data_IF_196120721796
#
_entry.id   IF_196120721796
#
_cell.length_a   1.000
_cell.length_b   1.000
_cell.length_c   1.000
_cell.angle_alpha   90.00
_cell.angle_beta   90.00
_cell.angle_gamma   90.00
#
_symmetry.space_group_name_H-M   'P 1'
#
loop_
_entity.id
_entity.type
_entity.pdbx_description
1 polymer ?
#
# COMPACT_ATOMS: atom_id res chain seq x y z
N UNK A 1 -12.81 -32.23 13.35
CA UNK A 1 -12.72 -30.95 12.98
C UNK A 1 -12.39 -30.40 12.02
N UNK A 2 -13.46 -29.38 11.40
CA UNK A 2 -13.40 -28.42 11.34
C UNK A 2 -11.50 -28.07 10.73
N UNK A 3 -11.10 -27.56 9.69
CA UNK A 3 -9.93 -26.82 9.63
C UNK A 3 -9.97 -25.72 9.85
N UNK A 4 -9.07 -25.44 10.99
CA UNK A 4 -9.17 -23.47 11.53
C UNK A 4 -9.29 -22.98 9.91
N UNK A 5 -9.04 -21.40 10.37
CA UNK A 5 -8.53 -20.39 9.59
C UNK A 5 -7.19 -20.61 8.66
N UNK A 6 -6.63 -20.36 7.60
CA UNK A 6 -5.48 -20.28 7.09
C UNK A 6 -5.29 -19.07 6.95
N UNK A 7 -4.09 -18.26 7.31
CA UNK A 7 -3.63 -17.10 7.08
C UNK A 7 -2.08 -17.18 6.54
N UNK A 8 -2.38 -16.27 5.81
CA UNK A 8 -0.46 -15.90 5.43
C UNK A 8 -0.10 -14.24 6.16
N UNK A 9 1.38 -14.04 6.64
CA UNK A 9 1.95 -13.18 6.81
C UNK A 9 2.74 -12.58 5.64
N UNK A 10 2.67 -11.54 5.70
CA UNK A 10 3.45 -10.67 4.37
C UNK A 10 3.92 -9.16 4.94
N UNK A 11 4.81 -8.45 3.85
CA UNK A 11 4.68 -7.24 4.03
C UNK A 11 5.44 -6.86 2.68
N UNK A 12 4.77 -5.32 2.09
CA UNK A 12 6.13 -3.98 1.11
C UNK A 12 6.39 -3.47 2.14
N UNK A 13 7.24 -3.17 2.09
CA UNK A 13 8.50 -2.25 2.70
C UNK A 13 8.27 -2.17 4.35
N UNK A 14 8.13 -3.17 4.83
CA UNK A 14 7.65 -3.36 6.79
C UNK A 14 6.05 -2.31 6.77
N UNK A 15 5.47 -2.44 5.34
CA UNK A 15 3.62 -2.26 5.88
C UNK A 15 3.38 -3.75 6.08
N UNK A 16 2.91 -4.02 6.71
CA UNK A 16 2.44 -5.38 6.53
C UNK A 16 1.22 -5.59 7.07
N UNK A 17 1.04 -7.43 6.71
CA UNK A 17 -0.92 -7.81 6.25
C UNK A 17 -0.87 -9.05 6.79
N UNK A 18 -1.84 -9.61 7.35
CA UNK A 18 -2.37 -10.94 7.37
C UNK A 18 -3.55 -10.88 5.93
N UNK A 19 -2.96 -12.12 5.01
CA UNK A 19 -3.58 -12.47 4.12
C UNK A 19 -4.52 -13.57 4.71
N UNK A 20 -5.56 -13.78 3.89
CA UNK A 20 -6.90 -14.36 3.95
C UNK A 20 -7.41 -15.34 3.14
N UNK A 21 -6.83 -16.20 2.37
CA UNK A 21 -6.92 -16.99 1.35
C UNK A 21 -8.49 -17.64 1.67
N UNK A 22 -9.10 -16.58 0.34
CA UNK A 22 -10.85 -16.81 0.54
C UNK A 22 -11.47 -17.56 -0.98
N UNK A 23 -10.80 -18.61 -1.69
CA UNK A 23 -11.12 -18.67 -3.16
C UNK A 23 -13.08 -19.36 -3.24
N UNK A 24 -13.29 -19.82 -2.40
CA UNK A 24 -15.11 -20.00 -2.34
C UNK A 24 -15.56 -18.49 -1.60
N UNK A 25 -15.12 -17.46 -1.16
CA UNK A 25 -15.80 -16.40 -0.60
C UNK A 25 -16.84 -16.63 0.80
N UNK A 26 -16.29 -17.26 1.61
CA UNK A 26 -16.99 -17.84 2.79
C UNK A 26 -16.57 -17.27 4.55
N UNK A 27 -15.34 -16.16 3.85
CA UNK A 27 -14.94 -15.59 4.99
C UNK A 27 -15.55 -14.45 5.44
N UNK A 28 -17.02 -14.94 6.42
CA UNK A 28 -17.28 -13.17 6.81
C UNK A 28 -16.60 -11.95 7.78
N UNK A 29 -15.32 -11.75 7.07
CA UNK A 29 -14.44 -10.76 7.65
C UNK A 29 -15.29 -9.20 8.00
N UNK A 30 -15.70 -9.83 9.55
CA UNK A 30 -16.35 -8.56 10.17
C UNK A 30 -15.21 -7.70 10.53
N UNK A 31 -15.28 -6.31 10.83
CA UNK A 31 -14.41 -5.38 11.87
C UNK A 31 -13.98 -6.32 13.29
N UNK A 32 -14.71 -6.86 14.07
CA UNK A 32 -14.46 -7.43 15.10
C UNK A 32 -13.26 -8.28 14.80
N UNK A 33 -13.08 -9.09 14.21
CA UNK A 33 -12.38 -10.35 13.52
C UNK A 33 -11.11 -9.88 13.04
N UNK A 34 -11.00 -8.16 12.23
CA UNK A 34 -9.87 -7.72 11.40
C UNK A 34 -9.14 -7.26 12.61
N UNK A 35 -9.58 -6.63 13.49
CA UNK A 35 -9.11 -6.16 15.02
C UNK A 35 -8.22 -6.96 15.62
N UNK A 36 -9.32 -8.28 16.21
CA UNK A 36 -8.34 -9.37 16.83
C UNK A 36 -7.03 -9.90 16.03
N UNK A 37 -7.09 -9.99 14.83
CA UNK A 37 -6.50 -10.55 13.98
C UNK A 37 -4.90 -9.53 13.58
N UNK A 38 -5.43 -8.16 13.64
CA UNK A 38 -4.43 -7.18 13.42
C UNK A 38 -3.82 -6.85 15.03
N UNK A 39 -4.16 -7.39 16.20
CA UNK A 39 -3.56 -6.90 17.91
C UNK A 39 -2.27 -7.69 17.65
N UNK A 40 -1.12 -6.76 18.09
CA UNK A 40 0.26 -7.25 17.44
C UNK A 40 0.46 -8.42 19.15
N UNK A 41 -0.22 -8.53 20.08
CA UNK A 41 0.16 -8.72 20.78
C UNK A 41 -0.95 -9.97 21.52
N UNK A 42 -2.23 -9.90 20.96
CA UNK A 42 -3.31 -11.01 21.46
C UNK A 42 -3.52 -11.52 20.09
N UNK A 43 -3.42 -11.21 18.93
CA UNK A 43 -3.37 -11.87 17.67
C UNK A 43 -2.23 -12.25 17.08
N UNK A 44 -2.13 -12.05 15.39
CA UNK A 44 -0.81 -12.07 14.38
C UNK A 44 -0.17 -10.80 14.42
N UNK A 45 -1.08 -10.01 14.60
CA UNK A 45 -0.78 -8.48 14.58
C UNK A 45 0.21 -8.07 13.09
N UNK A 46 -0.95 -6.88 12.40
CA UNK A 46 -0.32 -6.08 11.32
C UNK A 46 -0.89 -4.97 11.08
N UNK A 47 -0.57 -4.17 10.16
CA UNK A 47 -1.40 -2.88 9.92
C UNK A 47 -2.60 -3.00 9.55
N UNK A 48 -2.81 -4.32 8.87
CA UNK A 48 -4.24 -4.70 8.05
C UNK A 48 -4.18 -6.00 7.30
N UNK A 49 -5.43 -6.28 6.92
CA UNK A 49 -6.11 -7.41 6.58
C UNK A 49 -6.16 -7.34 5.22
N UNK A 50 -5.99 -8.36 4.22
CA UNK A 50 -6.13 -8.55 2.72
C UNK A 50 -6.40 -9.73 2.57
N UNK A 51 -8.43 -10.07 2.52
CA UNK A 51 -9.09 -11.04 2.04
C UNK A 51 -8.58 -11.39 0.39
N UNK A 52 -8.40 -12.54 0.06
CA UNK A 52 -7.93 -12.55 -1.03
C UNK A 52 -8.94 -13.56 -1.58
N UNK A 53 -9.50 -13.12 -2.42
CA UNK A 53 -11.39 -13.81 -2.56
C UNK A 53 -11.46 -13.24 -4.40
N UNK A 54 -11.91 -14.40 -5.04
CA UNK A 54 -12.87 -14.15 -6.23
C UNK A 54 -13.55 -12.99 -6.39
N UNK A 55 -13.24 -11.93 -7.68
CA UNK A 55 -14.18 -10.63 -7.58
C UNK A 55 -15.67 -11.12 -7.85
N UNK A 56 -15.98 -12.19 -8.35
CA UNK A 56 -17.43 -12.31 -8.27
C UNK A 56 -18.19 -12.37 -7.11
N UNK A 57 -17.48 -13.24 -6.01
CA UNK A 57 -18.01 -13.46 -4.12
C UNK A 57 -17.99 -12.40 -3.99
N UNK A 58 -17.15 -11.10 -4.12
CA UNK A 58 -17.66 -9.75 -3.79
C UNK A 58 -18.52 -9.22 -3.86
N UNK A 59 -19.44 -8.64 -3.20
CA UNK A 59 -20.89 -7.47 -3.77
C UNK A 59 -19.93 -6.02 -4.95
N UNK A 60 -18.90 -5.87 -4.03
CA UNK A 60 -17.99 -4.31 -4.46
C UNK A 60 -16.78 -5.15 -5.40
N UNK A 61 -16.30 -6.01 -5.68
CA UNK A 61 -15.52 -6.90 -6.72
C UNK A 61 -16.42 -7.07 -7.83
N UNK A 62 -17.51 -7.18 -7.75
CA UNK A 62 -18.80 -8.04 -8.13
C UNK A 62 -18.60 -7.08 -9.99
N UNK A 63 -18.64 -5.60 -10.23
CA UNK A 63 -18.60 -5.33 -11.16
C UNK A 63 -17.17 -5.29 -12.57
N UNK A 64 -16.02 -5.48 -11.40
CA UNK A 64 -14.25 -5.92 -12.03
C UNK A 64 -14.64 -7.43 -12.60
N UNK A 65 -15.35 -8.33 -12.42
CA UNK A 65 -15.33 -9.84 -12.63
C UNK A 65 -15.26 -9.58 -13.43
N UNK A 66 -15.38 -9.85 -15.04
CA UNK A 66 -14.93 -9.81 -16.41
C UNK A 66 -13.61 -9.31 -16.51
N UNK A 67 -13.36 -8.03 -15.81
CA UNK A 67 -12.25 -7.32 -16.23
C UNK A 67 -11.28 -7.96 -15.53
N UNK A 68 -11.14 -8.63 -13.75
CA UNK A 68 -10.46 -8.58 -13.11
C UNK A 68 -10.85 -10.07 -11.91
N UNK A 69 -10.09 -11.22 -12.19
CA UNK A 69 -10.44 -12.09 -11.79
C UNK A 69 -10.60 -12.29 -9.80
N UNK A 70 -9.61 -11.60 -9.17
CA UNK A 70 -9.52 -11.77 -7.99
C UNK A 70 -9.81 -10.13 -7.60
N UNK A 71 -10.26 -10.15 -6.22
CA UNK A 71 -10.42 -8.82 -5.82
C UNK A 71 -9.60 -8.47 -4.11
N UNK A 72 -9.21 -7.85 -4.15
CA UNK A 72 -8.59 -7.55 -2.67
C UNK A 72 -9.45 -6.47 -1.51
N UNK A 73 -10.33 -7.19 -1.05
CA UNK A 73 -10.62 -6.98 0.27
C UNK A 73 -10.06 -6.25 1.44
N UNK A 74 -9.46 -5.41 1.41
CA UNK A 74 -8.42 -4.71 2.23
C UNK A 74 -9.28 -4.30 3.46
N UNK A 75 -8.57 -4.70 4.62
CA UNK A 75 -9.12 -3.65 5.82
C UNK A 75 -7.56 -3.32 6.31
N UNK A 76 -8.05 -2.10 7.14
CA UNK A 76 -7.58 -1.19 8.12
C UNK A 76 -7.27 -2.22 9.59
N UNK A 77 -5.97 -2.17 10.47
CA UNK A 77 -6.08 -2.37 11.50
C UNK A 77 -7.65 -2.56 12.86
N UNK A 78 -8.01 -1.56 12.29
CA UNK A 78 -9.06 -0.86 12.98
C UNK A 78 -10.64 -1.26 12.71
N UNK A 79 -10.47 -2.20 11.56
CA UNK A 79 -11.38 -2.97 11.71
C UNK A 79 -12.17 -2.08 10.01
N UNK A 80 -11.44 -0.51 9.80
CA UNK A 80 -12.53 0.16 8.93
C UNK A 80 -12.15 -0.23 7.46
N UNK A 81 -13.02 -0.10 6.02
CA UNK A 81 -12.47 -0.39 5.04
C UNK A 81 -11.53 0.30 4.51
N UNK A 82 -11.18 0.35 3.46
CA UNK A 82 -10.16 1.08 2.63
C UNK A 82 -10.22 0.59 1.19
N UNK A 83 -9.84 1.86 0.35
CA UNK A 83 -10.03 1.91 -0.80
C UNK A 83 -8.83 0.87 -1.92
N UNK A 84 -7.69 1.03 -1.31
CA UNK A 84 -6.50 0.22 -1.97
C UNK A 84 -5.25 1.20 -1.50
N UNK A 85 -4.27 -0.03 -1.57
CA UNK A 85 -3.01 0.32 -0.84
C UNK A 85 -2.27 -0.39 -1.82
N UNK A 86 -1.03 0.55 -2.07
CA UNK A 86 0.29 0.23 -3.05
C UNK A 86 0.94 -1.18 -2.55
N UNK A 87 1.42 -0.47 -0.94
CA UNK A 87 2.01 -1.77 -0.54
C UNK A 87 0.97 -3.19 -0.70
N UNK A 88 0.14 -3.29 -0.44
CA UNK A 88 -0.79 -4.40 -0.16
C UNK A 88 -1.59 -4.86 -1.03
N UNK A 89 -1.60 -4.24 -2.69
CA UNK A 89 -1.65 -4.66 -3.84
C UNK A 89 -0.45 -5.59 -4.06
N UNK A 90 0.72 -4.75 -4.11
CA UNK A 90 2.13 -5.82 -4.39
C UNK A 90 2.38 -7.07 -3.11
N UNK A 91 2.07 -6.99 -2.03
CA UNK A 91 1.77 -8.37 -1.48
C UNK A 91 0.54 -9.80 -2.13
N UNK A 92 -0.47 -8.78 -2.21
CA UNK A 92 -1.69 -9.58 -2.47
C UNK A 92 -0.73 -10.43 -4.02
N UNK A 93 -0.75 -9.69 -4.87
CA UNK A 93 -0.13 -10.09 -6.27
C UNK A 93 1.17 -11.56 -6.22
N UNK A 94 1.84 -11.31 -4.89
CA UNK A 94 3.41 -12.37 -4.80
C UNK A 94 2.58 -13.14 -4.41
N UNK A 95 1.34 -13.16 -3.26
CA UNK A 95 0.44 -14.49 -2.99
C UNK A 95 -0.31 -15.39 -3.91
N UNK A 96 -0.68 -14.02 -5.01
CA UNK A 96 -1.84 -15.01 -6.17
C UNK A 96 -0.29 -15.63 -7.11
N UNK A 97 0.49 -15.50 -7.09
CA UNK A 97 1.61 -16.36 -7.98
C UNK A 97 1.87 -17.35 -7.48
N UNK A 98 2.73 -16.89 -6.19
CA UNK A 98 3.36 -18.18 -5.36
C UNK A 98 2.17 -19.32 -4.57
N UNK A 99 1.06 -18.79 -5.02
CA UNK A 99 0.16 -19.84 -4.79
C UNK A 99 -0.85 -20.54 -5.85
N UNK A 100 0.13 -20.22 -6.74
CA UNK A 100 -0.13 -20.74 -8.37
C UNK A 100 -1.50 -19.97 -9.08
N UNK A 101 -2.14 -19.31 -8.31
CA UNK A 101 -3.65 -18.83 -8.29
C UNK A 101 -3.51 -17.89 -9.84
N UNK A 102 -2.86 -17.33 -10.49
CA UNK A 102 -1.99 -17.07 -11.33
C UNK A 102 -1.07 -17.16 -11.96
N UNK A 103 -0.41 -16.98 -13.11
CA UNK A 103 1.07 -16.80 -13.68
C UNK A 103 1.60 -15.61 -13.11
N UNK A 104 3.18 -15.61 -13.42
CA UNK A 104 3.85 -14.46 -13.28
C UNK A 104 3.99 -13.86 -14.77
N UNK A 105 3.73 -12.19 -14.58
CA UNK A 105 3.83 -11.31 -15.66
C UNK A 105 2.65 -10.19 -15.47
N UNK A 106 2.38 -9.49 -16.44
CA UNK A 106 0.92 -8.89 -16.08
C UNK A 106 0.02 -9.07 -15.93
N UNK A 107 -0.59 -8.55 -14.99
CA UNK A 107 -2.05 -9.32 -14.41
C UNK A 107 -3.32 -8.11 -13.48
N UNK A 108 -4.16 -8.05 -13.51
CA UNK A 108 -5.74 -7.01 -13.22
C UNK A 108 -5.71 -7.19 -12.29
N UNK A 109 -5.90 -6.75 -10.82
CA UNK A 109 -6.61 -6.64 -9.57
C UNK A 109 -7.36 -5.87 -9.08
N UNK A 110 -8.85 -6.49 -9.11
CA UNK A 110 -9.98 -5.38 -8.69
C UNK A 110 -9.37 -4.88 -7.37
N UNK A 111 -9.93 -3.73 -7.31
CA UNK A 111 -10.03 -3.10 -5.53
C UNK A 111 -10.90 -2.07 -5.67
N UNK A 112 -11.46 -1.63 -4.47
CA UNK A 112 -12.43 -0.48 -4.14
C UNK A 112 -12.18 0.79 -4.79
N UNK A 113 -10.38 0.92 -5.02
CA UNK A 113 -10.21 2.12 -5.92
C UNK A 113 -10.21 1.77 -7.29
N UNK A 114 -10.80 0.00 -7.72
CA UNK A 114 -10.78 0.53 -9.15
C UNK A 114 -9.63 -0.82 -9.26
N UNK A 115 -9.80 -1.11 -10.48
CA UNK A 115 -8.82 -1.90 -11.00
C UNK A 115 -7.49 -1.22 -11.28
N UNK A 116 -6.45 -2.22 -10.92
CA UNK A 116 -4.93 -1.79 -10.92
C UNK A 116 -4.19 -2.92 -11.84
N UNK A 117 -3.78 -2.92 -12.46
CA UNK A 117 -2.47 -3.37 -13.41
C UNK A 117 -1.19 -3.14 -12.74
N UNK A 118 -0.68 -4.21 -12.75
CA UNK A 118 0.19 -5.09 -11.84
C UNK A 118 1.60 -5.45 -13.02
N UNK A 119 2.97 -5.69 -12.31
CA UNK A 119 3.43 -6.89 -13.42
C UNK A 119 4.65 -7.28 -12.36
N UNK A 120 4.98 -8.69 -12.62
CA UNK A 120 5.49 -9.07 -11.40
C UNK A 120 6.31 -10.36 -12.32
N UNK A 121 7.22 -10.83 -11.37
CA UNK A 121 8.26 -12.07 -11.75
C UNK A 121 8.09 -13.46 -11.12
N UNK A 122 8.46 -14.02 -11.32
CA UNK A 122 8.72 -15.00 -10.23
C UNK A 122 9.74 -15.14 -9.78
N UNK A 123 9.91 -15.93 -8.62
CA UNK A 123 10.06 -15.36 -7.33
C UNK A 123 9.86 -14.73 -6.56
N UNK A 124 11.08 -14.05 -6.04
CA UNK A 124 11.39 -12.97 -5.23
C UNK A 124 11.69 -11.44 -5.67
N UNK A 125 11.43 -11.01 -7.06
CA UNK A 125 11.33 -10.20 -7.44
C UNK A 125 10.69 -9.16 -7.22
N UNK A 126 11.18 -7.49 -7.80
CA UNK A 126 10.20 -6.53 -7.49
C UNK A 126 8.68 -6.52 -7.84
N UNK A 127 7.78 -6.03 -7.50
CA UNK A 127 6.29 -6.11 -8.12
C UNK A 127 6.28 -4.41 -8.61
N UNK A 128 5.66 -4.42 -9.63
CA UNK A 128 5.16 -3.02 -10.36
C UNK A 128 3.85 -3.15 -10.13
N UNK A 129 3.71 -1.78 -9.72
CA UNK A 129 1.73 -1.50 -9.60
C UNK A 129 1.88 -0.18 -10.34
N UNK A 130 0.84 -0.09 -10.99
CA UNK A 130 0.08 1.09 -11.95
C UNK A 130 -0.96 2.14 -10.67
N UNK A 131 -0.30 3.02 -10.14
CA UNK A 131 -1.52 3.76 -9.03
C UNK A 131 -2.28 4.71 -9.45
N UNK A 132 -2.23 5.02 -10.86
CA UNK A 132 -3.10 5.42 -11.51
C UNK A 132 -2.65 7.25 -11.37
N UNK A 133 -3.16 8.07 -12.33
CA UNK A 133 -2.58 9.27 -12.49
C UNK A 133 -2.77 10.04 -11.21
N UNK A 134 -1.68 11.32 -10.75
CA UNK A 134 -1.29 12.20 -10.20
C UNK A 134 -2.41 13.49 -10.23
N UNK A 135 -3.12 13.93 -9.28
CA UNK A 135 -3.16 15.39 -9.36
C UNK A 135 -2.56 16.55 -8.65
N UNK A 136 -2.26 17.32 -8.82
CA UNK A 136 -1.26 18.17 -8.46
C UNK A 136 -2.35 19.86 -8.14
N UNK A 137 -2.70 19.91 -6.73
CA UNK A 137 -3.27 21.30 -6.19
C UNK A 137 -2.69 22.29 -6.50
N UNK A 138 -3.15 23.02 -5.60
CA UNK A 138 -2.76 24.66 -5.10
C UNK A 138 -1.64 24.10 -3.72
N UNK A 139 -0.60 24.82 -3.42
CA UNK A 139 0.41 24.93 -2.35
C UNK A 139 -0.13 24.85 -0.81
N UNK A 140 -0.38 24.35 -0.31
CA UNK A 140 -1.09 23.96 0.85
C UNK A 140 -0.13 24.49 2.29
N UNK A 141 -0.08 24.85 2.62
CA UNK A 141 0.76 25.35 4.43
C UNK A 141 0.35 24.13 5.06
N UNK A 142 2.03 23.57 5.96
CA UNK A 142 2.17 22.44 6.63
C UNK A 142 3.06 22.91 7.68
N UNK A 143 2.47 23.28 9.13
CA UNK A 143 3.41 24.10 9.93
C UNK A 143 4.08 25.09 9.80
N UNK A 144 3.62 26.24 8.76
CA UNK A 144 4.66 27.46 8.43
C UNK A 144 5.12 27.36 7.20
N UNK A 145 5.24 25.83 6.70
CA UNK A 145 6.20 25.50 5.80
C UNK A 145 5.10 25.13 4.45
N UNK A 146 5.80 25.70 3.17
CA UNK A 146 4.80 25.50 2.37
C UNK A 146 5.38 23.83 1.83
N UNK A 147 3.82 23.44 1.37
CA UNK A 147 4.06 21.96 0.92
C UNK A 147 3.64 21.85 -0.56
N UNK A 148 3.76 20.79 -1.24
CA UNK A 148 3.16 20.58 -2.60
C UNK A 148 1.92 19.98 -2.05
N UNK A 149 0.79 20.02 -2.76
CA UNK A 149 -0.53 19.39 -2.51
C UNK A 149 -0.56 18.23 -3.82
N UNK A 150 -0.68 16.88 -3.87
CA UNK A 150 -0.92 15.54 -4.36
C UNK A 150 -2.11 15.09 -3.94
N UNK A 151 -2.87 15.02 -4.86
CA UNK A 151 -3.77 13.45 -4.44
C UNK A 151 -3.16 12.65 -5.30
N UNK A 152 -3.19 11.46 -4.57
CA UNK A 152 -3.44 10.16 -5.16
C UNK A 152 -3.95 8.99 -5.64
N UNK A 153 -5.60 9.32 -5.31
CA UNK A 153 -6.59 8.90 -4.95
C UNK A 153 -6.93 9.30 -3.13
N UNK A 154 -5.70 9.74 -2.51
CA UNK A 154 -5.75 10.23 -1.00
C UNK A 154 -5.16 11.73 -1.08
N UNK A 155 -5.69 12.32 -0.30
CA UNK A 155 -4.40 13.77 -0.36
C UNK A 155 -3.26 13.44 0.51
N UNK A 156 -1.89 14.14 -0.27
CA UNK A 156 -0.76 14.18 0.49
C UNK A 156 -0.27 15.96 0.27
N UNK A 157 0.51 16.14 1.41
CA UNK A 157 1.12 17.33 1.54
C UNK A 157 2.72 17.14 1.72
N UNK A 158 3.58 17.41 0.26
CA UNK A 158 4.86 17.26 0.25
C UNK A 158 5.88 18.32 0.56
N UNK A 159 6.39 18.18 2.14
CA UNK A 159 7.19 19.10 2.35
C UNK A 159 8.77 18.73 2.21
N UNK A 160 10.09 19.58 1.04
CA UNK A 160 10.65 19.34 1.05
C UNK A 160 11.80 19.69 2.36
N UNK A 161 12.75 18.88 2.91
CA UNK A 161 13.77 19.18 3.97
C UNK A 161 14.73 18.71 3.43
N UNK A 162 15.94 20.00 4.09
CA UNK A 162 17.23 19.29 4.32
C UNK A 162 17.94 18.44 5.32
N UNK A 163 17.29 17.54 5.84
CA UNK A 163 17.40 16.55 6.79
C UNK A 163 16.12 15.87 7.22
N UNK A 164 15.98 14.52 7.11
CA UNK A 164 14.99 14.03 7.45
C UNK A 164 15.69 13.41 9.34
N UNK A 165 16.63 13.42 9.59
CA UNK A 165 17.38 13.24 10.70
C UNK A 165 17.06 14.30 11.57
N UNK A 166 17.32 15.28 11.15
CA UNK A 166 16.83 16.81 12.31
C UNK A 166 15.27 16.85 12.49
N UNK A 167 14.56 16.40 11.78
CA UNK A 167 12.96 16.32 12.43
C UNK A 167 12.30 15.83 13.66
N UNK A 168 13.35 14.66 14.08
CA UNK A 168 13.16 13.93 15.16
C UNK A 168 11.63 13.27 15.12
N UNK A 169 10.90 13.19 16.24
CA UNK A 169 8.89 12.17 15.78
C UNK A 169 8.87 13.26 14.88
N UNK A 170 8.06 12.88 13.83
CA UNK A 170 7.22 13.48 12.92
C UNK A 170 5.75 13.73 13.58
N UNK A 171 5.46 14.99 13.69
CA UNK A 171 3.67 15.69 14.20
C UNK A 171 4.03 16.80 13.14
N UNK A 172 2.26 16.88 13.20
CA UNK A 172 1.44 17.49 12.23
C UNK A 172 0.32 18.59 12.64
N UNK A 173 0.39 19.58 12.59
CA UNK A 173 -1.23 20.04 13.11
C UNK A 173 -2.25 19.51 11.97
N UNK A 174 -1.95 19.14 10.90
CA UNK A 174 -2.92 18.72 9.58
C UNK A 174 -2.75 17.08 9.46
N UNK A 175 -4.09 16.88 10.34
CA UNK A 175 -4.37 15.69 10.59
C UNK A 175 -5.48 15.41 9.96
N UNK A 176 -5.89 16.24 8.62
CA UNK A 176 -6.89 15.81 7.27
C UNK A 176 -5.70 15.37 6.17
N UNK A 177 -4.58 15.31 6.34
CA UNK A 177 -3.74 14.65 4.90
C UNK A 177 -2.59 14.35 6.02
N UNK A 178 -2.11 13.48 4.36
CA UNK A 178 -0.85 12.87 4.80
C UNK A 178 0.07 13.80 4.58
N UNK A 179 1.15 13.50 5.60
CA UNK A 179 2.16 14.66 5.40
C UNK A 179 3.70 13.68 4.93
N UNK A 180 4.17 13.74 3.69
CA UNK A 180 5.35 13.50 3.67
C UNK A 180 6.47 14.38 3.79
N UNK A 181 7.59 14.25 4.64
CA UNK A 181 8.94 14.89 4.80
C UNK A 181 9.96 14.56 3.42
N UNK A 182 10.52 15.15 2.77
CA UNK A 182 11.20 14.40 1.58
C UNK A 182 12.76 15.34 1.50
N UNK A 183 13.69 14.51 1.68
CA UNK A 183 14.88 15.07 1.44
C UNK A 183 15.95 14.35 0.13
N UNK A 184 16.09 15.45 -0.60
CA UNK A 184 17.35 15.22 -1.80
C UNK A 184 18.78 14.30 -1.44
N UNK A 185 18.32 12.97 -1.64
CA UNK A 185 19.79 12.49 -1.99
C UNK A 185 20.34 12.58 -2.99
N UNK A 186 20.11 12.84 -4.31
CA UNK A 186 20.58 12.89 -5.52
C UNK A 186 19.42 13.10 -6.48
N UNK A 187 19.96 13.47 -8.09
CA UNK A 187 18.99 13.70 -9.13
C UNK A 187 17.86 13.19 -9.47
N UNK A 188 18.09 11.71 -9.10
CA UNK A 188 16.55 10.79 -8.93
C UNK A 188 16.29 10.11 -7.62
N UNK A 189 16.97 10.69 -6.77
CA UNK A 189 17.12 10.00 -5.16
C UNK A 189 16.50 10.56 -4.40
N UNK A 190 15.69 10.27 -3.71
CA UNK A 190 14.91 10.71 -2.03
C UNK A 190 14.98 10.07 -1.08
N UNK A 191 15.33 10.91 0.10
CA UNK A 191 14.35 9.89 1.10
C UNK A 191 13.24 10.62 1.86
N UNK A 192 12.53 9.70 2.56
CA UNK A 192 11.00 10.21 2.93
C UNK A 192 10.36 9.76 4.50
N UNK A 193 9.91 10.46 5.30
CA UNK A 193 9.28 10.26 6.06
C UNK A 193 8.08 10.74 6.05
N UNK A 194 6.96 9.65 6.56
CA UNK A 194 5.53 9.88 6.39
C UNK A 194 4.55 9.72 7.94
N UNK A 195 3.78 11.02 8.03
CA UNK A 195 2.97 10.99 9.06
C UNK A 195 1.63 10.93 8.23
N UNK A 196 1.17 9.66 8.50
CA UNK A 196 -0.60 9.34 7.89
C UNK A 196 -1.51 9.88 8.67
N UNK A 197 -2.30 9.91 7.74
CA UNK A 197 -3.76 10.45 8.27
C UNK A 197 -4.38 9.71 9.22
N UNK A 198 -4.96 10.41 10.46
CA UNK A 198 -5.52 8.89 11.27
C UNK A 198 -4.29 8.17 11.95
N UNK A 199 -3.52 7.64 11.67
CA UNK A 199 -2.13 6.83 11.89
C UNK A 199 -1.33 7.15 12.82
N UNK A 200 -0.59 8.24 11.99
CA UNK A 200 0.59 8.68 12.95
C UNK A 200 2.22 8.42 11.79
N UNK A 201 3.22 8.26 12.24
CA UNK A 201 4.19 7.92 11.46
C UNK A 201 3.99 6.79 11.11
N UNK A 202 4.64 5.83 9.35
CA UNK A 202 4.85 4.94 9.74
C UNK A 202 5.84 4.60 9.02
N UNK A 203 6.29 3.39 8.40
CA UNK A 203 7.52 3.07 8.03
C UNK A 203 7.63 3.05 6.30
N UNK A 204 6.82 3.17 5.64
CA UNK A 204 6.29 3.00 4.48
C UNK A 204 4.67 3.06 3.91
N UNK A 205 4.33 4.54 3.28
CA UNK A 205 3.01 4.79 2.59
C UNK A 205 3.69 4.76 1.15
N UNK A 206 2.40 4.08 0.44
CA UNK A 206 3.00 3.39 -1.52
C UNK A 206 2.23 5.17 -1.92
N UNK A 207 1.32 5.50 -1.85
CA UNK A 207 0.38 6.77 -2.39
C UNK A 207 1.08 8.05 -2.07
N UNK A 208 1.99 7.79 -0.50
CA UNK A 208 3.35 8.65 -0.07
C UNK A 208 4.31 8.91 -1.43
N UNK A 209 4.81 7.66 -1.34
CA UNK A 209 5.95 7.85 -2.00
C UNK A 209 6.02 8.00 -3.70
N UNK A 210 4.55 8.06 -4.37
CA UNK A 210 4.13 8.41 -5.37
C UNK A 210 4.33 9.63 -5.60
N UNK A 211 3.38 10.52 -4.52
CA UNK A 211 3.11 12.16 -3.96
C UNK A 211 4.37 12.59 -4.10
N UNK A 212 5.77 12.15 -3.52
CA UNK A 212 6.64 12.51 -2.61
C UNK A 212 7.86 12.80 -4.37
N UNK A 213 7.77 12.01 -5.35
CA UNK A 213 8.23 12.13 -6.60
C UNK A 213 7.66 12.65 -7.60
N UNK A 214 6.43 12.93 -7.75
CA UNK A 214 5.82 14.11 -8.39
C UNK A 214 6.21 14.74 -7.86
N UNK A 215 5.84 15.57 -6.49
CA UNK A 215 6.39 17.02 -6.27
C UNK A 215 7.62 17.17 -6.32
N UNK A 216 8.31 16.01 -6.36
CA UNK A 216 10.23 16.08 -6.32
C UNK A 216 10.22 16.72 -7.97
N UNK A 217 9.65 16.00 -8.88
CA UNK A 217 9.84 16.61 -10.36
C UNK A 217 9.59 17.55 -10.48
N UNK A 218 8.19 18.06 -9.91
CA UNK A 218 7.88 19.25 -10.52
C UNK A 218 8.90 20.72 -10.11
N UNK A 219 9.25 20.60 -8.66
CA UNK A 219 9.91 21.11 -7.83
C UNK A 219 11.62 21.40 -8.63
N UNK A 220 12.35 20.05 -9.04
CA UNK A 220 13.56 19.81 -9.74
C UNK A 220 13.40 20.57 -11.10
N UNK A 221 12.86 20.42 -11.82
CA UNK A 221 11.99 20.39 -13.42
C UNK A 221 12.63 18.94 -13.96
N UNK A 222 12.58 18.02 -12.93
CA UNK A 222 12.97 16.55 -13.92
C UNK A 222 12.44 15.96 -14.61
N UNK A 223 12.28 15.43 -15.62
CA UNK A 223 11.45 15.07 -16.52
C UNK A 223 10.44 13.98 -16.28
N UNK A 224 9.45 14.11 -16.95
CA UNK A 224 8.38 12.79 -16.79
C UNK A 224 9.17 11.21 -17.12
N UNK A 225 8.94 10.45 -17.03
CA UNK A 225 9.76 8.83 -17.24
C UNK A 225 10.86 9.05 -16.36
N UNK A 226 11.44 9.61 -15.72
CA UNK A 226 12.61 9.73 -15.01
C UNK A 226 12.48 8.38 -13.71
N UNK A 227 12.72 7.47 -13.70
CA UNK A 227 13.01 6.49 -12.38
C UNK A 227 13.53 6.85 -11.13
N UNK A 228 13.20 7.32 -9.94
CA UNK A 228 13.25 7.90 -8.71
C UNK A 228 13.56 6.59 -8.12
N UNK A 229 14.65 6.43 -7.16
CA UNK A 229 15.22 5.53 -5.96
C UNK A 229 14.69 6.63 -4.76
N UNK A 230 13.36 5.97 -4.03
CA UNK A 230 12.66 6.09 -2.53
C UNK A 230 13.16 5.15 -1.79
N UNK A 231 13.64 6.16 -0.94
CA UNK A 231 13.97 5.33 0.68
C UNK A 231 13.01 5.61 1.74
N UNK A 232 12.26 4.87 2.56
CA UNK A 232 11.67 4.77 3.42
C UNK A 232 11.90 4.44 4.78
N UNK A 233 11.83 4.23 6.01
CA UNK A 233 11.89 3.52 6.96
C UNK A 233 11.98 2.34 6.79
N UNK A 234 11.49 1.50 5.75
CA UNK A 234 10.78 -0.05 5.71
C UNK A 234 11.61 -0.25 4.51
N UNK A 235 12.50 0.28 3.74
CA UNK A 235 13.01 -0.24 2.86
C UNK A 235 13.29 0.79 1.42
N UNK A 236 13.70 0.19 0.57
CA UNK A 236 13.53 1.01 -1.03
C UNK A 236 12.51 0.92 -1.71
N UNK A 237 11.62 1.59 -2.75
CA UNK A 237 11.09 1.89 -3.24
C UNK A 237 11.65 2.50 -5.04
N UNK A 238 10.81 2.26 -5.87
CA UNK A 238 11.57 2.90 -7.41
C UNK A 238 10.00 3.07 -7.55
N UNK A 239 10.13 4.63 -7.98
CA UNK A 239 8.46 5.22 -8.36
C UNK A 239 9.13 6.09 -9.65
N UNK A 240 8.38 6.03 -10.79
CA UNK A 240 8.06 6.81 -12.12
C UNK A 240 6.96 7.53 -12.18
N UNK A 241 6.93 8.66 -12.60
CA UNK A 241 5.70 9.45 -13.03
C UNK A 241 6.12 9.49 -14.64
N UNK A 242 5.11 8.70 -15.02
CA UNK A 242 4.82 8.82 -16.62
C UNK A 242 4.53 9.72 -17.70
N UNK A 243 4.74 9.72 -18.69
CA UNK A 243 4.14 11.02 -19.51
C UNK A 243 2.84 11.24 -19.53
N UNK A 244 2.09 10.19 -19.55
CA UNK A 244 0.86 9.74 -19.51
C UNK A 244 -0.46 10.50 -18.12
N UNK A 245 1.20 10.52 -17.27
CA UNK A 245 0.25 10.95 -16.09
C UNK A 245 -0.18 10.15 -14.98
N UNK A 246 -0.06 8.68 -15.46
CA UNK A 246 -0.02 7.57 -14.04
C UNK A 246 1.61 7.24 -13.62
N UNK A 247 1.35 6.96 -12.49
CA UNK A 247 2.69 6.95 -11.34
C UNK A 247 2.56 5.36 -11.04
N UNK A 248 3.84 4.59 -12.04
CA UNK A 248 3.96 3.44 -11.58
C UNK A 248 4.85 3.38 -10.33
N UNK A 249 4.93 2.43 -9.27
CA UNK A 249 5.14 2.16 -7.65
C UNK A 249 5.87 0.63 -8.12
N UNK A 250 7.24 0.49 -7.96
CA UNK A 250 7.39 -0.73 -7.84
C UNK A 250 8.65 -0.73 -6.25
N UNK A 251 8.39 -1.96 -6.09
CA UNK A 251 8.87 -2.44 -4.75
C UNK A 251 8.55 -4.26 -4.39
N UNK A 252 9.69 -3.98 -3.30
CA UNK A 252 9.58 -5.71 -2.62
C UNK A 252 7.94 -5.98 -2.10
N UNK A 253 7.78 -7.03 -2.31
CA UNK A 253 6.77 -7.74 -1.67
C UNK A 253 7.00 -9.23 -1.12
N UNK A 254 7.10 -9.23 -0.04
CA UNK A 254 8.00 -10.73 0.92
C UNK A 254 7.08 -11.60 1.69
N UNK A 255 6.28 -12.83 1.36
CA UNK A 255 5.88 -13.72 2.33
C UNK A 255 6.67 -14.19 3.51
N UNK A 256 5.99 -13.70 4.88
CA UNK A 256 7.28 -14.21 5.62
C UNK A 256 6.57 -15.91 6.39
N UNK A 257 5.51 -15.90 6.25
CA UNK A 257 5.19 -17.10 7.36
C UNK A 257 3.42 -17.54 7.05
N UNK A 258 3.04 -18.72 6.62
CA UNK A 258 2.19 -19.15 6.99
C UNK A 258 1.34 -20.18 8.05
N UNK A 259 -0.15 -19.95 8.71
CA UNK A 259 0.11 -21.10 9.47
C UNK A 259 -1.58 -21.13 9.76
N UNK A 260 -2.02 -21.72 10.68
CA UNK A 260 -3.16 -21.73 10.62
C UNK A 260 -4.43 -21.42 11.93
N UNK A 261 -5.20 -20.55 12.15
CA UNK A 261 -5.53 -19.92 13.14
C UNK A 261 -6.34 -20.83 14.05
N UNK A 262 -5.95 -21.37 15.36
CA UNK A 262 -6.62 -22.26 16.16
C UNK A 262 -8.31 -21.86 16.16
N UNK A 263 -9.49 -23.31 16.25
CA UNK A 263 -10.60 -22.68 16.34
C UNK A 263 -11.31 -21.93 17.33
N UNK A 264 -10.77 -22.33 18.52
CA UNK A 264 -11.35 -21.85 19.95
C UNK A 264 -10.48 -20.18 20.31
N UNK A 265 -9.21 -19.89 19.10
CA UNK A 265 -9.48 -18.94 19.17
C UNK A 265 -10.38 -17.78 18.44
N UNK A 266 -11.14 -18.48 17.35
CA UNK A 266 -11.54 -17.64 16.21
C UNK A 266 -12.84 -17.51 16.96
N UNK A 267 -13.20 -18.73 18.00
CA UNK A 267 -14.59 -18.53 18.14
C UNK A 267 -15.21 -17.74 19.80
N UNK A 268 -13.94 -17.61 20.38
CA UNK A 268 -13.76 -16.67 21.67
C UNK A 268 -13.90 -14.59 21.41
#
# INVERSE_FOLDING_TARGET
MEPGLRFLKGHGTENDFVLLPDPEGQIDLTAELVRRLCDRRAGIGADGVLRVVPSMFEPEGAPYADEARWFMDYRNADGSVAEMCGNGVRVYARYLVSAGLVRPGHLRLATRGGVKEVDLEAGDGPVSVDMGPAVVGDPVDVDGASATFVDMGNPHAVVPVDSLDALGELKTSRLDLNVEYVEDLGPSAIAMRVHERGVGETRSCGTGACAAVVATSLRTGMPRGTAYDVTVPGGSLVVTWREDGHVVLTGPAVLLAEGVLDRGWLDA
#
